data_IF_709382956225
#
_entry.id   IF_709382956225
#
_cell.length_a   1.000
_cell.length_b   1.000
_cell.length_c   1.000
_cell.angle_alpha   90.00
_cell.angle_beta   90.00
_cell.angle_gamma   90.00
#
_symmetry.space_group_name_H-M   'P 1'
#
loop_
_entity.id
_entity.type
_entity.pdbx_description
1 polymer ?
#
# COMPACT_ATOMS: atom_id res chain seq x y z
N UNK A 1 22.24 3.72 17.42
CA UNK A 1 20.96 5.00 16.72
C UNK A 1 20.13 4.09 15.83
N UNK A 2 19.03 4.44 15.72
CA UNK A 2 17.98 3.58 15.19
C UNK A 2 18.50 3.93 13.89
N UNK A 3 18.60 3.09 12.86
CA UNK A 3 19.00 3.13 11.25
C UNK A 3 17.64 4.07 10.67
N UNK A 4 17.83 5.36 9.79
CA UNK A 4 17.13 6.07 9.68
C UNK A 4 17.23 5.42 7.87
N UNK A 5 16.30 4.95 7.24
CA UNK A 5 15.97 4.01 5.84
C UNK A 5 15.37 5.46 5.26
N UNK A 6 16.18 5.69 4.05
CA UNK A 6 15.18 6.30 3.23
C UNK A 6 14.85 5.45 1.82
N UNK A 7 13.47 5.78 1.74
CA UNK A 7 12.77 5.04 0.95
C UNK A 7 12.77 5.96 -0.36
N UNK A 8 13.26 4.73 -1.66
CA UNK A 8 13.29 5.49 -2.55
C UNK A 8 12.25 4.82 -3.77
N UNK A 9 10.96 5.26 -4.40
CA UNK A 9 10.21 3.94 -5.17
C UNK A 9 10.23 5.12 -6.44
N UNK A 10 10.00 4.46 -7.06
CA UNK A 10 9.54 4.38 -8.85
C UNK A 10 7.93 4.84 -8.94
N UNK A 11 7.44 3.83 -7.90
CA UNK A 11 5.57 4.73 -8.07
C UNK A 11 5.51 4.88 -6.81
N UNK A 12 4.52 5.52 -7.60
CA UNK A 12 3.54 6.40 -6.43
C UNK A 12 3.00 5.86 -5.56
N UNK A 13 3.47 5.38 -4.24
CA UNK A 13 2.81 4.56 -3.43
C UNK A 13 2.43 5.63 -2.00
N UNK A 14 2.03 6.57 -2.21
CA UNK A 14 0.87 7.30 -1.79
C UNK A 14 0.02 7.49 -1.91
N UNK A 15 0.05 7.74 -3.69
CA UNK A 15 -0.91 7.57 -4.29
C UNK A 15 -1.80 6.55 -4.48
N UNK A 16 -1.47 5.14 -4.41
CA UNK A 16 -1.75 4.02 -4.08
C UNK A 16 -2.69 3.69 -2.90
N UNK A 17 -1.59 3.93 -1.35
CA UNK A 17 -2.29 4.24 -0.32
C UNK A 17 -3.60 5.00 -0.02
N UNK A 18 -3.17 6.30 -1.04
CA UNK A 18 -4.65 7.12 -0.76
C UNK A 18 -5.93 6.41 -1.09
N UNK A 19 -5.66 5.53 -2.59
CA UNK A 19 -6.98 5.32 -3.08
C UNK A 19 -7.64 3.83 -2.68
N UNK A 20 -6.24 3.24 -1.57
CA UNK A 20 -6.90 2.02 -1.23
C UNK A 20 -7.91 2.32 0.48
N UNK A 21 -7.34 3.63 0.69
CA UNK A 21 -8.05 4.32 2.00
C UNK A 21 -9.29 4.90 1.41
N UNK A 22 -9.32 5.44 0.24
CA UNK A 22 -10.73 6.01 -0.43
C UNK A 22 -12.06 4.66 -0.85
N UNK A 23 -11.57 3.64 -1.12
CA UNK A 23 -12.29 2.65 -1.71
C UNK A 23 -13.02 1.65 -0.46
N UNK A 24 -12.07 1.47 0.79
CA UNK A 24 -12.00 1.30 1.85
C UNK A 24 -13.14 1.94 2.80
N UNK A 25 -13.03 3.67 2.56
CA UNK A 25 -13.93 4.49 2.84
C UNK A 25 -15.69 4.13 2.21
N UNK A 26 -15.04 4.15 0.92
CA UNK A 26 -16.62 4.03 0.32
C UNK A 26 -17.45 2.70 0.42
N UNK A 27 -16.61 1.48 0.83
CA UNK A 27 -17.20 0.54 1.22
C UNK A 27 -17.88 0.59 2.05
N UNK A 28 -17.28 1.03 3.12
CA UNK A 28 -18.02 1.64 4.71
C UNK A 28 -19.31 2.14 4.59
N UNK A 29 -19.42 3.36 3.68
CA UNK A 29 -20.47 4.08 3.20
C UNK A 29 -21.65 3.10 2.77
N UNK A 30 -21.54 2.36 1.55
CA UNK A 30 -22.10 1.35 1.08
C UNK A 30 -22.45 0.15 2.22
N UNK A 31 -21.79 -0.43 3.09
CA UNK A 31 -21.98 -1.19 4.03
C UNK A 31 -23.24 -0.74 5.21
N UNK A 32 -22.91 0.61 5.40
CA UNK A 32 -23.58 1.81 6.60
C UNK A 32 -24.85 2.23 5.56
N UNK A 33 -25.25 2.34 4.25
CA UNK A 33 -26.12 2.72 3.77
C UNK A 33 -27.39 1.66 3.71
N UNK A 34 -27.23 0.73 3.61
CA UNK A 34 -28.21 -0.32 3.61
C UNK A 34 -28.65 -1.04 2.24
N UNK A 35 -28.03 -0.75 1.10
CA UNK A 35 -28.41 -0.61 -0.02
C UNK A 35 -27.77 -2.01 -1.13
N UNK A 36 -28.56 -2.67 -0.94
CA UNK A 36 -28.58 -4.20 -1.64
C UNK A 36 -27.77 -4.55 -2.70
N UNK A 37 -27.82 -3.55 -3.55
CA UNK A 37 -27.40 -3.37 -5.28
C UNK A 37 -26.43 -2.78 -4.85
N UNK A 38 -25.99 -1.92 -3.98
CA UNK A 38 -24.49 -1.57 -3.86
C UNK A 38 -23.47 -2.51 -3.08
N UNK A 39 -23.74 -2.88 -2.28
CA UNK A 39 -23.33 -4.59 -1.51
C UNK A 39 -22.93 -5.57 -2.35
N UNK A 40 -23.12 -5.95 -3.21
CA UNK A 40 -22.55 -7.08 -4.01
C UNK A 40 -21.08 -6.02 -4.63
N UNK A 41 -20.95 -4.80 -4.69
CA UNK A 41 -19.85 -4.43 -5.00
C UNK A 41 -18.89 -4.30 -4.00
N UNK A 42 -19.19 -4.45 -2.51
CA UNK A 42 -17.85 -4.49 -1.42
C UNK A 42 -16.77 -5.27 -1.62
N UNK A 43 -17.38 -6.55 -2.15
CA UNK A 43 -15.84 -7.44 -2.16
C UNK A 43 -14.89 -7.17 -3.40
N UNK A 44 -15.16 -6.64 -4.15
CA UNK A 44 -14.54 -6.00 -5.43
C UNK A 44 -13.49 -4.64 -5.26
N UNK A 45 -14.24 -3.77 -3.94
CA UNK A 45 -13.89 -3.04 -3.82
C UNK A 45 -12.40 -3.27 -2.71
N UNK A 46 -13.15 -3.92 -2.01
CA UNK A 46 -12.15 -4.66 -1.19
C UNK A 46 -11.02 -5.58 -1.36
N UNK A 47 -11.01 -6.03 -2.48
CA UNK A 47 -10.12 -6.97 -3.23
C UNK A 47 -9.19 -5.70 -3.95
N UNK A 48 -9.56 -4.80 -4.63
CA UNK A 48 -8.90 -3.64 -5.27
C UNK A 48 -8.06 -2.95 -4.52
N UNK A 49 -8.60 -2.37 -3.30
CA UNK A 49 -8.01 -1.77 -1.85
C UNK A 49 -6.88 -3.11 -1.73
N UNK A 50 -6.77 -3.80 -1.45
CA UNK A 50 -6.31 -4.97 -1.34
C UNK A 50 -4.62 -4.94 -2.22
N UNK A 51 -5.09 -5.55 -3.17
CA UNK A 51 -3.82 -5.35 -4.37
C UNK A 51 -2.99 -3.86 -4.62
N UNK A 52 -3.76 -2.78 -4.54
CA UNK A 52 -2.88 -1.59 -4.46
C UNK A 52 -2.23 -1.18 -3.02
N UNK A 53 -2.90 -1.65 -1.80
CA UNK A 53 -2.10 -1.84 -0.45
C UNK A 53 -0.83 -2.88 -0.98
N UNK A 54 -0.92 -3.99 -1.03
CA UNK A 54 0.27 -4.82 -1.46
C UNK A 54 1.24 -4.09 -2.30
N UNK A 55 0.70 -3.76 -3.50
CA UNK A 55 1.51 -3.07 -4.49
C UNK A 55 2.94 -1.91 -3.79
N UNK A 56 2.22 -1.28 -2.61
CA UNK A 56 2.59 0.34 -2.46
C UNK A 56 3.60 -0.96 -0.85
N UNK A 57 3.29 -1.79 -0.43
CA UNK A 57 4.37 -2.41 0.41
C UNK A 57 4.92 -2.57 -0.01
N UNK A 58 5.26 -3.37 -1.29
CA UNK A 58 6.17 -3.96 -2.10
C UNK A 58 6.82 -3.16 -2.43
N UNK A 59 6.72 -2.02 -3.37
CA UNK A 59 7.24 -0.79 -3.33
C UNK A 59 8.44 -0.35 -2.11
N UNK A 60 7.99 0.14 -1.18
CA UNK A 60 8.78 0.55 0.02
C UNK A 60 9.77 -0.67 0.50
N UNK A 61 9.40 -1.97 0.11
CA UNK A 61 10.24 -2.75 0.61
C UNK A 61 11.52 -2.93 -0.48
N UNK A 62 10.79 -3.02 -1.63
CA UNK A 62 11.87 -2.73 -2.57
C UNK A 62 12.92 -1.28 -2.53
N UNK A 63 12.15 -0.60 -2.08
CA UNK A 63 12.67 1.10 -2.08
C UNK A 63 13.60 1.56 -0.80
N UNK A 64 13.68 0.30 -0.15
CA UNK A 64 14.58 0.66 1.51
C UNK A 64 15.78 0.39 0.83
N UNK A 65 16.10 1.97 1.04
CA UNK A 65 18.23 1.79 0.74
C UNK A 65 18.37 2.36 2.27
N UNK A 66 19.34 2.00 2.72
CA UNK A 66 20.22 1.97 4.23
C UNK A 66 20.54 3.72 4.31
N UNK A 67 20.83 4.49 4.87
CA UNK A 67 21.17 5.64 4.65
C UNK A 67 22.85 5.80 4.69
N UNK A 68 23.41 4.67 5.50
CA UNK A 68 24.77 4.26 5.31
C UNK A 68 24.96 3.34 4.01
N UNK A 69 26.02 3.93 3.22
CA UNK A 69 25.97 2.89 1.76
C UNK A 69 26.76 1.97 2.29
N UNK A 70 27.57 1.85 3.38
CA UNK A 70 28.83 1.07 3.95
C UNK A 70 27.74 -0.38 4.37
N UNK A 71 26.39 0.04 4.70
CA UNK A 71 25.56 -1.19 5.07
C UNK A 71 24.90 -1.73 3.81
N UNK A 72 24.99 -1.53 2.96
CA UNK A 72 24.72 -2.60 0.94
C UNK A 72 25.95 -3.27 1.24
N UNK A 73 26.19 -4.42 2.52
CA UNK A 73 26.46 -5.62 2.66
C UNK A 73 26.22 -6.52 1.94
N UNK A 74 26.15 -6.71 0.82
CA UNK A 74 26.65 -7.81 0.06
C UNK A 74 25.32 -8.66 0.17
N UNK A 75 24.54 -9.30 0.03
CA UNK A 75 23.66 -10.49 0.05
C UNK A 75 23.95 -11.04 -1.19
N UNK A 76 24.81 -12.00 -1.75
CA UNK A 76 26.04 -12.33 -2.74
C UNK A 76 26.97 -13.45 -1.76
N UNK A 77 27.01 -13.93 -1.35
CA UNK A 77 28.07 -15.26 -0.80
C UNK A 77 27.45 -16.37 -1.38
#
# INVERSE_FOLDING_TARGET
MPNTYIYHTDSNVLLGLQRSLDLMNCTQLILNSGDKKMQMYVQSLVDVAQELTQQAVNALDFGEQPQNKDEQGVCNG
#
